data_IF_453867191142
#
_entry.id   IF_453867191142
#
_cell.length_a   1.000
_cell.length_b   1.000
_cell.length_c   1.000
_cell.angle_alpha   90.00
_cell.angle_beta   90.00
_cell.angle_gamma   90.00
#
_symmetry.space_group_name_H-M   'P 1'
#
loop_
_entity.id
_entity.type
_entity.pdbx_description
1 polymer ?
#
# COMPACT_ATOMS: atom_id res chain seq x y z
N UNK A 1 14.09 -1.11 -19.49
CA UNK A 1 15.16 0.16 -18.41
C UNK A 1 15.41 -0.68 -17.21
N UNK A 2 15.03 -2.03 -16.38
CA UNK A 2 15.54 -2.88 -15.74
C UNK A 2 16.11 -3.98 -16.27
N UNK A 3 15.47 -4.10 -16.84
CA UNK A 3 15.91 -5.13 -17.81
C UNK A 3 17.25 -4.73 -19.23
N UNK A 4 17.65 -3.82 -19.16
CA UNK A 4 18.36 -3.43 -19.89
C UNK A 4 19.37 -2.28 -19.12
N UNK A 5 19.60 -2.49 -18.25
CA UNK A 5 20.05 -1.21 -17.41
C UNK A 5 21.87 -2.10 -17.43
N UNK A 6 22.54 -0.70 -17.38
CA UNK A 6 23.68 -0.98 -17.63
C UNK A 6 24.44 -0.10 -16.60
N UNK A 7 25.58 -0.54 -15.69
CA UNK A 7 25.93 0.00 -14.22
C UNK A 7 27.24 0.15 -14.74
N UNK A 8 27.90 1.41 -14.16
CA UNK A 8 29.13 1.94 -14.09
C UNK A 8 29.76 0.80 -12.88
N UNK A 9 30.93 1.04 -12.68
CA UNK A 9 32.05 -0.13 -11.95
C UNK A 9 31.26 0.15 -10.47
N UNK A 10 30.63 1.36 -10.06
CA UNK A 10 30.39 2.38 -8.85
C UNK A 10 28.84 1.76 -8.59
N UNK A 11 28.18 1.31 -9.16
CA UNK A 11 26.81 0.87 -9.19
C UNK A 11 25.66 2.24 -9.86
N UNK A 12 26.89 3.08 -10.30
CA UNK A 12 25.40 4.27 -10.81
C UNK A 12 25.32 3.95 -12.19
N UNK A 13 23.73 3.69 -12.32
CA UNK A 13 23.31 3.79 -13.71
C UNK A 13 23.05 4.36 -14.73
N UNK A 14 23.60 3.94 -16.04
CA UNK A 14 23.85 4.70 -17.20
C UNK A 14 22.35 5.21 -18.26
N UNK A 15 22.31 6.78 -17.82
CA UNK A 15 21.10 7.13 -18.80
C UNK A 15 21.82 7.99 -19.86
N UNK A 16 22.04 7.04 -21.24
CA UNK A 16 22.71 7.88 -22.01
C UNK A 16 21.76 8.60 -22.90
N UNK A 17 20.67 8.30 -22.99
CA UNK A 17 19.39 9.35 -23.95
C UNK A 17 18.79 9.99 -23.15
N UNK A 18 18.30 11.33 -23.63
CA UNK A 18 16.98 12.13 -23.29
C UNK A 18 16.30 11.26 -22.81
N UNK A 19 15.81 9.99 -23.28
CA UNK A 19 14.57 9.19 -23.50
C UNK A 19 14.66 8.52 -22.42
N UNK A 20 15.78 7.82 -21.47
CA UNK A 20 16.17 7.24 -20.68
C UNK A 20 16.07 7.84 -19.51
N UNK A 21 16.48 10.10 -19.52
CA UNK A 21 16.12 10.30 -18.28
C UNK A 21 15.13 10.78 -18.20
N UNK A 22 14.49 11.22 -19.41
CA UNK A 22 13.03 11.84 -18.75
C UNK A 22 12.02 10.31 -18.56
N UNK A 23 12.05 9.25 -19.09
CA UNK A 23 11.70 7.87 -18.46
C UNK A 23 11.74 7.79 -16.76
N UNK A 24 12.88 7.92 -16.52
CA UNK A 24 13.57 8.14 -14.93
C UNK A 24 12.72 8.72 -14.37
N UNK A 25 12.38 10.36 -14.55
CA UNK A 25 12.04 11.12 -14.05
C UNK A 25 10.52 11.33 -13.78
N UNK A 26 10.14 10.71 -14.74
CA UNK A 26 8.35 10.28 -14.93
C UNK A 26 8.34 9.57 -13.75
N UNK A 27 8.71 7.94 -13.82
CA UNK A 27 8.61 7.08 -13.05
C UNK A 27 9.16 7.54 -10.97
N UNK A 28 10.14 8.45 -11.00
CA UNK A 28 10.97 8.84 -9.67
C UNK A 28 9.30 9.93 -9.57
N UNK A 29 8.56 10.98 -10.21
CA UNK A 29 7.78 11.70 -9.68
C UNK A 29 6.22 10.78 -9.43
N UNK A 30 6.18 10.01 -10.32
CA UNK A 30 4.87 8.50 -9.96
C UNK A 30 5.27 8.20 -8.45
N UNK A 31 6.62 7.27 -8.04
CA UNK A 31 7.04 6.79 -7.43
C UNK A 31 6.62 7.39 -5.66
N UNK A 32 7.36 8.98 -6.04
CA UNK A 32 6.95 10.12 -5.18
C UNK A 32 4.99 10.05 -4.69
N UNK A 33 5.04 10.53 -5.19
CA UNK A 33 3.06 10.76 -5.69
C UNK A 33 2.41 9.16 -4.74
N UNK A 34 2.85 7.88 -5.34
CA UNK A 34 2.39 6.12 -5.04
C UNK A 34 3.43 6.02 -3.46
N UNK A 35 3.89 7.27 -2.89
CA UNK A 35 4.71 6.67 -1.83
C UNK A 35 4.25 6.92 -0.34
N UNK A 36 2.59 7.10 -0.13
CA UNK A 36 2.21 7.20 1.05
C UNK A 36 2.69 5.57 1.95
N UNK A 37 2.18 4.44 1.13
CA UNK A 37 2.13 2.83 1.84
C UNK A 37 4.04 2.71 2.36
N UNK A 38 5.21 3.68 2.06
CA UNK A 38 6.17 3.44 2.11
C UNK A 38 6.87 3.90 3.11
N UNK A 39 6.09 5.01 3.94
CA UNK A 39 6.68 5.89 5.09
C UNK A 39 6.55 5.46 6.55
N UNK A 40 6.92 5.29 7.12
CA UNK A 40 6.55 5.32 8.62
C UNK A 40 5.29 5.01 8.99
N UNK A 41 4.27 4.30 9.65
CA UNK A 41 3.47 3.47 9.86
C UNK A 41 2.62 4.87 10.12
N UNK A 42 2.77 5.81 11.21
CA UNK A 42 1.97 6.42 11.74
C UNK A 42 1.77 7.86 10.66
N UNK A 43 2.37 7.63 9.34
CA UNK A 43 2.59 9.03 8.49
C UNK A 43 1.92 8.65 7.62
N UNK A 44 1.72 7.01 7.46
CA UNK A 44 0.94 5.87 6.72
C UNK A 44 -0.53 6.53 6.70
N UNK A 45 -0.89 6.17 8.08
CA UNK A 45 -2.24 6.12 8.57
C UNK A 45 -2.77 7.78 8.36
N UNK A 46 -2.27 8.64 8.69
CA UNK A 46 -2.84 9.97 8.65
C UNK A 46 -3.04 10.25 7.26
N UNK A 47 -2.17 9.84 5.95
CA UNK A 47 -2.74 9.58 4.57
C UNK A 47 -3.88 8.60 3.96
N UNK A 48 -3.71 7.44 4.52
CA UNK A 48 -4.90 6.69 4.53
C UNK A 48 -6.25 7.63 5.29
N UNK A 49 -5.92 8.20 6.59
CA UNK A 49 -7.21 8.89 6.86
C UNK A 49 -7.72 9.87 6.00
N UNK A 50 -6.94 10.96 5.29
CA UNK A 50 -7.04 12.11 4.61
C UNK A 50 -7.88 11.61 3.04
N UNK A 51 -7.13 10.31 2.77
CA UNK A 51 -7.49 10.13 1.37
C UNK A 51 -9.20 9.32 1.17
N UNK A 52 -9.45 8.65 2.43
CA UNK A 52 -10.80 8.09 2.70
C UNK A 52 -11.56 8.94 2.73
N UNK A 53 -11.08 10.23 3.78
CA UNK A 53 -12.18 11.34 4.13
C UNK A 53 -13.16 11.99 2.85
N UNK A 54 -11.62 12.07 1.82
CA UNK A 54 -11.90 12.69 0.45
C UNK A 54 -12.56 12.11 -0.37
N UNK A 55 -12.90 10.51 -0.36
CA UNK A 55 -13.49 9.65 -1.25
C UNK A 55 -15.26 9.69 -0.37
N UNK A 56 -14.82 10.10 0.55
CA UNK A 56 -16.12 9.56 1.63
C UNK A 56 -16.99 10.91 1.36
N UNK A 57 -16.30 12.06 1.22
CA UNK A 57 -17.28 13.56 1.05
C UNK A 57 -17.48 13.50 -0.82
N UNK A 58 -17.22 12.55 -1.23
CA UNK A 58 -17.28 12.33 -2.90
C UNK A 58 -18.36 11.66 -2.88
N UNK A 59 -18.55 10.20 -2.18
CA UNK A 59 -19.49 9.75 -2.17
C UNK A 59 -20.69 10.01 -1.44
N UNK A 60 -20.89 11.03 -0.37
CA UNK A 60 -22.06 11.50 0.16
C UNK A 60 -22.26 12.43 -0.74
N UNK A 61 -21.78 13.09 -1.74
CA UNK A 61 -21.88 14.18 -2.52
C UNK A 61 -22.65 13.62 -4.19
N UNK A 62 -22.22 12.28 -4.69
CA UNK A 62 -22.49 11.12 -5.12
C UNK A 62 -23.97 10.79 -4.79
N UNK A 63 -24.70 10.62 -3.67
CA UNK A 63 -25.59 10.10 -2.46
C UNK A 63 -26.18 11.22 -2.88
N UNK A 64 -26.40 12.71 -2.36
CA UNK A 64 -27.40 13.81 -2.67
C UNK A 64 -27.83 14.07 -4.14
N UNK A 65 -26.67 14.03 -4.85
CA UNK A 65 -27.30 14.03 -6.46
C UNK A 65 -27.74 13.26 -6.76
N UNK A 66 -28.40 11.95 -6.30
CA UNK A 66 -28.44 10.41 -6.92
C UNK A 66 -27.56 9.95 -7.80
N UNK A 67 -26.55 9.73 -7.65
CA UNK A 67 -25.60 9.56 -9.07
C UNK A 67 -25.33 7.99 -8.41
N UNK A 68 -24.82 7.16 -9.30
CA UNK A 68 -24.55 5.62 -8.58
C UNK A 68 -23.27 6.11 -7.43
N UNK A 69 -22.52 5.51 -6.82
CA UNK A 69 -21.74 5.75 -5.61
C UNK A 69 -20.61 5.06 -6.01
N UNK A 70 -19.49 6.37 -6.28
CA UNK A 70 -18.27 5.68 -7.24
C UNK A 70 -17.54 4.10 -6.17
N UNK A 71 -17.03 3.71 -7.07
CA UNK A 71 -16.16 2.61 -5.83
C UNK A 71 -15.37 3.59 -4.63
N UNK A 72 -15.12 3.14 -3.02
CA UNK A 72 -14.34 3.07 -2.13
C UNK A 72 -15.09 4.54 -1.73
N UNK A 73 -15.83 4.74 -2.13
CA UNK A 73 -16.42 6.33 -1.87
C UNK A 73 -17.84 6.42 -0.72
N UNK A 74 -18.52 4.90 -0.37
CA UNK A 74 -19.50 4.55 0.07
C UNK A 74 -18.78 4.39 1.29
N UNK A 75 -18.95 5.20 2.17
CA UNK A 75 -18.34 5.04 3.80
C UNK A 75 -19.15 3.93 5.14
N UNK A 76 -20.51 3.33 4.36
CA UNK A 76 -21.12 2.64 5.00
C UNK A 76 -20.70 1.28 4.63
N UNK A 77 -20.21 0.88 3.64
CA UNK A 77 -19.89 -0.67 2.73
C UNK A 77 -18.28 -0.90 2.87
N UNK A 78 -17.42 0.63 2.55
CA UNK A 78 -16.07 0.52 2.34
C UNK A 78 -15.08 0.17 3.26
N UNK A 79 -14.06 -1.41 3.14
CA UNK A 79 -13.24 -1.46 4.40
C UNK A 79 -12.01 -0.90 3.91
N UNK A 80 -11.53 0.00 4.68
CA UNK A 80 -10.71 0.51 4.37
C UNK A 80 -9.11 -0.51 4.46
N UNK A 81 -9.16 -1.05 5.74
CA UNK A 81 -8.26 -1.89 5.63
C UNK A 81 -7.67 -2.82 4.06
N UNK A 82 -9.26 -3.39 4.19
CA UNK A 82 -9.32 -4.39 2.68
C UNK A 82 -8.16 -3.85 1.63
N UNK A 83 -8.98 -2.32 1.31
CA UNK A 83 -8.21 -1.43 0.03
C UNK A 83 -7.33 -1.27 0.34
N UNK A 84 -6.73 -0.62 1.40
CA UNK A 84 -5.32 -0.58 1.44
C UNK A 84 -3.98 -1.73 1.11
N UNK A 85 -4.45 -2.99 1.45
CA UNK A 85 -4.07 -4.23 1.03
C UNK A 85 -3.69 -4.23 -0.35
N UNK A 86 -5.46 -4.39 -0.67
CA UNK A 86 -5.07 -4.32 -2.51
C UNK A 86 -4.47 -3.46 -2.93
N UNK A 87 -4.69 -2.26 -2.60
CA UNK A 87 -3.68 -1.18 -3.53
C UNK A 87 -2.35 -1.10 -3.44
N UNK A 88 -1.90 -1.98 -2.52
CA UNK A 88 -0.47 -2.32 -2.32
C UNK A 88 -0.12 -3.44 -3.15
N UNK A 89 -1.09 -4.21 -2.67
CA UNK A 89 -0.43 -5.86 -3.74
C UNK A 89 -0.61 -5.35 -5.86
N UNK A 90 -1.50 -4.78 -5.67
CA UNK A 90 -1.64 -4.04 -7.45
C UNK A 90 -1.14 -3.11 -7.67
N UNK A 91 -1.11 -2.10 -7.26
CA UNK A 91 -0.35 -0.93 -7.73
C UNK A 91 1.27 -0.56 -7.19
N UNK A 92 1.36 -0.23 -5.80
CA UNK A 92 1.88 0.20 -5.02
C UNK A 92 3.40 -0.93 -5.32
N UNK A 93 3.55 -2.20 -4.53
CA UNK A 93 4.10 -2.91 -4.65
C UNK A 93 5.03 -3.21 -6.14
N UNK A 94 3.95 -3.58 -7.08
CA UNK A 94 4.92 -4.19 -8.18
C UNK A 94 5.74 -2.76 -8.46
N UNK A 95 5.36 -1.48 -8.30
CA UNK A 95 6.34 -0.11 -8.66
C UNK A 95 7.23 -0.06 -7.95
N UNK A 96 7.05 -0.16 -6.61
CA UNK A 96 8.17 0.15 -6.04
C UNK A 96 9.34 -1.22 -5.88
N UNK A 97 8.83 -2.37 -6.20
CA UNK A 97 9.88 -3.25 -6.69
C UNK A 97 10.70 -2.89 -7.66
N UNK A 98 10.05 -2.95 -8.73
CA UNK A 98 10.89 -2.36 -10.25
C UNK A 98 11.49 -0.87 -9.71
N UNK A 99 11.08 -0.45 -9.03
CA UNK A 99 12.25 1.03 -8.92
C UNK A 99 13.39 0.86 -7.90
N UNK A 100 13.18 -0.39 -7.24
CA UNK A 100 14.29 -0.97 -6.36
C UNK A 100 15.56 -1.63 -6.88
N UNK A 101 14.22 -2.30 -7.95
CA UNK A 101 15.34 -3.16 -8.75
C UNK A 101 16.60 -2.02 -9.55
N UNK A 102 15.87 -1.08 -10.10
CA UNK A 102 17.11 0.09 -11.13
C UNK A 102 17.45 0.83 -9.90
N UNK A 103 17.39 1.09 -9.21
CA UNK A 103 18.49 1.93 -7.82
C UNK A 103 19.10 0.74 -6.86
N UNK A 104 19.25 -0.66 -6.73
CA UNK A 104 19.40 -1.54 -6.00
C UNK A 104 20.62 -0.83 -5.43
N UNK A 105 20.97 -1.13 -4.03
CA UNK A 105 20.55 -1.37 -3.13
C UNK A 105 19.53 -0.48 -2.09
N UNK A 106 19.32 1.35 -3.02
CA UNK A 106 19.01 2.20 -2.24
C UNK A 106 17.67 2.04 -1.60
N UNK A 107 17.00 1.16 -2.33
CA UNK A 107 15.72 1.74 -1.80
C UNK A 107 15.02 0.38 -0.52
N UNK A 108 16.25 -0.37 -0.96
CA UNK A 108 15.73 -1.43 0.07
C UNK A 108 14.84 -1.61 1.27
N UNK A 109 14.82 -0.56 2.35
CA UNK A 109 14.73 -0.38 3.38
C UNK A 109 13.25 -0.01 2.97
N UNK A 110 12.97 1.04 1.41
CA UNK A 110 11.53 1.51 1.51
C UNK A 110 10.50 0.30 1.16
N UNK A 111 11.28 -0.73 0.44
CA UNK A 111 10.19 -1.64 0.14
C UNK A 111 9.87 -2.54 1.51
N UNK A 112 11.05 -2.48 2.52
CA UNK A 112 10.81 -2.86 3.68
C UNK A 112 9.84 -3.01 4.42
N UNK A 113 10.10 -1.64 4.70
CA UNK A 113 8.64 -0.51 5.09
C UNK A 113 7.28 -0.50 4.32
N UNK A 114 7.52 -0.84 3.23
CA UNK A 114 6.04 -1.54 2.30
C UNK A 114 5.33 -2.45 2.84
N UNK A 115 6.56 -3.54 2.72
CA UNK A 115 5.73 -4.63 3.33
C UNK A 115 5.22 -4.71 4.96
N UNK A 116 6.20 -4.36 5.86
CA UNK A 116 5.42 -4.38 7.43
C UNK A 116 4.40 -3.66 7.31
N UNK A 117 4.20 -2.36 6.28
CA UNK A 117 2.96 -1.84 6.02
C UNK A 117 1.87 -2.59 6.17
N UNK A 118 1.97 -2.97 4.93
CA UNK A 118 1.02 -3.86 4.10
C UNK A 118 0.76 -5.33 5.12
N UNK A 119 1.24 -5.87 5.81
CA UNK A 119 1.31 -6.89 6.97
C UNK A 119 0.13 -6.16 8.00
N UNK A 120 0.51 -4.89 8.76
CA UNK A 120 -0.25 -4.35 9.42
C UNK A 120 -1.40 -4.74 9.04
N UNK A 121 -1.75 -3.90 7.67
CA UNK A 121 -3.32 -3.74 7.53
C UNK A 121 -4.31 -5.29 7.28
N UNK A 122 -3.25 -6.23 6.75
CA UNK A 122 -3.63 -7.45 6.99
C UNK A 122 -3.80 -8.30 8.13
N UNK A 123 -3.50 -8.11 8.79
CA UNK A 123 -3.71 -8.37 10.39
C UNK A 123 -4.33 -8.24 11.03
N UNK A 124 -5.34 -6.84 10.47
CA UNK A 124 -6.68 -6.70 10.92
C UNK A 124 -7.60 -6.49 10.07
N UNK A 125 -7.67 -7.30 8.81
CA UNK A 125 -8.75 -7.99 8.05
C UNK A 125 -9.35 -9.60 8.84
N UNK A 126 -8.07 -10.00 9.63
CA UNK A 126 -8.33 -11.08 10.72
C UNK A 126 -8.87 -10.65 11.81
N UNK A 127 -10.34 -11.31 12.39
CA UNK A 127 -11.21 -11.56 13.52
C UNK A 127 -9.68 -11.67 14.94
N UNK A 128 -9.77 -11.32 16.07
CA UNK A 128 -9.10 -11.72 17.10
C UNK A 128 -9.66 -13.07 17.53
N UNK A 129 -8.69 -14.12 17.75
CA UNK A 129 -9.00 -15.62 18.00
C UNK A 129 -10.20 -15.62 18.95
N UNK A 130 -11.26 -15.97 19.12
CA UNK A 130 -12.36 -16.38 19.97
C UNK A 130 -11.56 -17.29 21.14
N UNK A 131 -11.61 -16.09 22.39
CA UNK A 131 -10.87 -17.14 23.28
C UNK A 131 -12.34 -18.07 23.61
N UNK A 132 -12.48 -18.94 23.19
CA UNK A 132 -13.34 -20.37 23.58
C UNK A 132 -12.44 -21.05 24.34
N UNK A 133 -12.22 -21.06 25.44
CA UNK A 133 -11.64 -21.71 26.91
C UNK A 133 -12.75 -22.21 28.02
N UNK A 134 -14.17 -22.76 27.44
CA UNK A 134 -14.26 -22.97 28.95
C UNK A 134 -14.21 -24.38 29.26
N UNK A 135 -13.68 -24.80 30.34
CA UNK A 135 -13.27 -25.95 30.38
C UNK A 135 -14.53 -26.82 31.26
N UNK A 136 -15.03 -27.63 30.56
CA UNK A 136 -15.99 -28.26 30.95
C UNK A 136 -14.63 -29.91 32.03
N UNK A 137 -15.05 -29.29 32.94
CA UNK A 137 -14.66 -30.04 34.01
C UNK A 137 -15.79 -31.00 34.57
N UNK A 138 -16.05 -32.36 33.84
CA UNK A 138 -17.09 -33.06 34.31
C UNK A 138 -16.51 -33.79 35.36
N UNK A 139 -17.42 -33.38 36.45
CA UNK A 139 -16.92 -33.61 38.30
C UNK A 139 -17.89 -35.25 38.09
N UNK A 140 -17.25 -36.27 38.23
CA UNK A 140 -17.74 -37.45 38.20
C UNK A 140 -17.77 -37.55 39.68
N UNK A 141 -18.53 -37.70 40.40
CA UNK A 141 -19.13 -39.24 41.57
C UNK A 141 -19.10 -38.84 43.01
N UNK A 142 -20.05 -39.64 43.78
CA UNK A 142 -20.55 -40.76 43.75
C UNK A 142 -21.33 -41.61 43.51
#
# INVERSE_FOLDING_TARGET
MVESKKVTGNNIIMLESYDDRIQVLQNMIHCADLSNPTKPLDIYIKWTDRIMEEFWRQGDKERELRLEISPMCDRRVASVEKHQVGFIEFIVHPLWETWADLVYPDASAILETLEQNRDWYQARLSPPPSSSNTTNISHSSP
#
